data_IF_866432736561
#
_entry.id   IF_866432736561
#
_cell.length_a   1.000
_cell.length_b   1.000
_cell.length_c   1.000
_cell.angle_alpha   90.00
_cell.angle_beta   90.00
_cell.angle_gamma   90.00
#
_symmetry.space_group_name_H-M   'P 1'
#
loop_
_entity.id
_entity.type
_entity.pdbx_description
1 polymer ?
#
# COMPACT_ATOMS: atom_id res chain seq x y z
N UNK A 1 -4.13 -9.63 12.49
CA UNK A 1 -5.77 -8.91 11.57
C UNK A 1 -5.38 -7.27 11.24
N UNK A 2 -5.70 -7.28 10.00
CA UNK A 2 -5.44 -6.04 9.25
C UNK A 2 -6.35 -5.12 8.72
N UNK A 3 -6.75 -3.57 9.11
CA UNK A 3 -7.92 -3.23 8.94
C UNK A 3 -7.28 -1.63 7.80
N UNK A 4 -8.69 -2.00 6.63
CA UNK A 4 -8.46 -0.50 5.82
C UNK A 4 -9.93 -0.18 5.59
N UNK A 5 -9.97 1.28 5.50
CA UNK A 5 -10.94 1.70 5.09
C UNK A 5 -10.93 2.99 4.19
N UNK A 6 -12.25 2.83 3.22
CA UNK A 6 -12.35 4.11 2.03
C UNK A 6 -13.71 4.45 2.62
N UNK A 7 -13.69 5.89 2.38
CA UNK A 7 -14.81 6.55 2.29
C UNK A 7 -14.79 7.62 1.32
N UNK A 8 -15.65 7.45 0.11
CA UNK A 8 -16.01 8.32 -0.90
C UNK A 8 -17.24 8.90 -1.27
N UNK A 9 -17.13 10.26 -1.89
CA UNK A 9 -18.77 10.59 -2.68
C UNK A 9 -17.60 11.35 -3.96
N UNK A 10 -19.01 12.14 -4.53
CA UNK A 10 -18.23 13.26 -5.61
C UNK A 10 -17.57 14.19 -5.78
N UNK A 11 -16.47 14.04 -3.96
CA UNK A 11 -16.30 15.54 -4.25
C UNK A 11 -14.38 14.98 -3.54
N UNK A 12 -14.60 14.05 -3.08
CA UNK A 12 -13.54 13.44 -2.56
C UNK A 12 -13.06 11.62 -2.30
N UNK A 13 -12.26 11.31 -1.96
CA UNK A 13 -11.86 9.80 -1.49
C UNK A 13 -10.89 10.15 -0.41
N UNK A 14 -11.00 9.86 0.87
CA UNK A 14 -10.48 9.47 2.22
C UNK A 14 -10.31 7.94 2.48
N UNK A 15 -8.95 7.64 3.24
CA UNK A 15 -8.49 6.21 2.97
C UNK A 15 -8.25 6.24 4.07
N UNK A 16 -7.46 5.15 5.23
CA UNK A 16 -6.72 5.04 6.30
C UNK A 16 -6.73 3.40 6.49
N UNK A 17 -5.41 3.19 7.05
CA UNK A 17 -5.20 1.67 7.02
C UNK A 17 -4.37 1.49 8.76
N UNK A 18 -4.51 0.71 9.11
CA UNK A 18 -3.65 -0.04 10.52
C UNK A 18 -2.27 -0.14 10.14
N UNK A 19 -1.10 -0.08 11.33
CA UNK A 19 -0.06 0.01 10.97
C UNK A 19 0.52 -1.50 11.49
N UNK A 20 -0.36 -2.28 11.78
CA UNK A 20 -0.42 -3.61 12.36
C UNK A 20 0.55 -4.60 12.17
N UNK A 21 1.88 -5.21 11.68
CA UNK A 21 1.64 -6.65 11.31
C UNK A 21 2.52 -7.70 11.90
N UNK A 22 1.89 -8.94 11.65
CA UNK A 22 1.95 -9.70 12.68
C UNK A 22 3.48 -10.72 12.49
N UNK A 23 4.52 -10.74 12.53
CA UNK A 23 5.58 -12.04 11.73
C UNK A 23 5.19 -13.42 12.67
N UNK A 24 5.13 -14.14 12.12
CA UNK A 24 5.43 -15.40 12.60
C UNK A 24 6.10 -16.23 12.09
N UNK A 25 7.23 -16.96 13.35
CA UNK A 25 8.09 -17.96 12.69
C UNK A 25 7.99 -18.83 13.63
N UNK A 26 8.79 -20.36 13.85
CA UNK A 26 8.65 -21.89 14.23
C UNK A 26 8.15 -21.81 15.97
N UNK A 27 9.07 -20.56 16.32
CA UNK A 27 8.74 -20.46 17.86
C UNK A 27 8.44 -19.48 18.41
N UNK A 28 8.33 -18.46 17.37
CA UNK A 28 7.99 -16.52 17.64
C UNK A 28 6.53 -15.86 16.94
N UNK A 29 5.58 -15.34 17.72
CA UNK A 29 4.46 -14.78 17.19
C UNK A 29 4.73 -12.91 17.66
N UNK A 30 5.08 -12.26 16.53
CA UNK A 30 5.96 -10.95 17.05
C UNK A 30 4.76 -9.96 16.40
N UNK A 31 4.14 -9.31 17.20
CA UNK A 31 3.43 -7.99 16.24
C UNK A 31 4.36 -6.82 15.95
N UNK A 32 4.46 -6.20 14.71
CA UNK A 32 5.33 -5.06 15.16
C UNK A 32 3.80 -3.89 14.50
N UNK A 33 4.06 -2.22 14.75
CA UNK A 33 3.38 -1.74 14.51
C UNK A 33 3.51 -0.01 13.48
N UNK A 34 4.91 0.01 13.36
CA UNK A 34 5.42 0.62 12.36
C UNK A 34 5.43 0.83 11.39
N UNK A 35 4.77 -0.50 10.47
CA UNK A 35 4.09 -1.03 9.12
C UNK A 35 3.38 -0.14 7.98
N UNK A 36 3.70 1.06 7.13
CA UNK A 36 3.00 1.48 6.59
C UNK A 36 1.97 0.40 5.69
N UNK A 37 0.58 0.65 5.77
CA UNK A 37 0.03 0.09 4.77
C UNK A 37 -1.32 0.68 3.68
N UNK A 38 -0.39 1.54 3.46
CA UNK A 38 -1.52 2.79 2.93
C UNK A 38 -0.25 3.89 2.38
N UNK A 39 0.01 4.11 1.02
CA UNK A 39 0.97 4.69 0.62
C UNK A 39 0.66 5.42 -0.79
N UNK A 40 0.97 6.82 -1.37
CA UNK A 40 1.10 7.51 -3.05
C UNK A 40 1.28 6.52 -3.12
N UNK A 41 0.78 6.27 -4.91
CA UNK A 41 1.36 5.40 -6.02
C UNK A 41 2.63 6.38 -6.54
N UNK A 42 2.10 7.30 -7.01
CA UNK A 42 3.23 8.28 -7.77
C UNK A 42 3.12 9.41 -6.88
N UNK A 43 3.78 10.21 -6.86
CA UNK A 43 4.05 11.54 -6.32
C UNK A 43 3.79 12.36 -6.94
N UNK A 44 2.80 13.39 -6.58
CA UNK A 44 1.99 14.21 -6.97
C UNK A 44 0.50 13.50 -8.21
N UNK A 45 0.25 12.41 -7.81
CA UNK A 45 -1.14 11.96 -8.21
C UNK A 45 -2.03 11.46 -7.48
N UNK A 46 -3.34 11.90 -7.38
CA UNK A 46 -4.29 11.28 -6.82
C UNK A 46 -4.70 9.67 -6.69
N UNK A 47 -3.80 9.03 -6.62
CA UNK A 47 -3.83 7.50 -6.96
C UNK A 47 -3.03 7.04 -5.71
N UNK A 48 -3.79 6.40 -4.63
CA UNK A 48 -3.05 5.47 -3.57
C UNK A 48 -3.36 4.05 -3.34
N UNK A 49 -2.55 2.97 -2.60
CA UNK A 49 -2.54 1.86 -3.05
C UNK A 49 -2.41 1.41 -1.21
N UNK A 50 -3.12 0.71 -1.20
CA UNK A 50 -3.27 -0.54 0.57
C UNK A 50 -3.32 -2.01 0.42
N UNK A 51 -2.63 -2.12 1.09
CA UNK A 51 -1.72 -3.76 0.86
C UNK A 51 -2.71 -4.57 2.42
N UNK A 52 -4.06 -5.31 1.80
CA UNK A 52 -4.32 -6.54 3.10
C UNK A 52 -3.51 -7.59 3.03
N UNK A 53 -3.76 -8.43 3.94
CA UNK A 53 -3.23 -9.90 4.24
C UNK A 53 -1.72 -10.16 4.15
N UNK A 54 -1.23 -10.14 2.91
CA UNK A 54 0.22 -10.99 2.80
C UNK A 54 0.71 -9.42 1.79
N UNK A 55 1.76 -9.13 3.04
CA UNK A 55 3.01 -8.05 2.58
C UNK A 55 3.41 -8.19 1.21
N UNK A 56 3.81 -9.62 0.96
CA UNK A 56 4.28 -10.12 -0.02
C UNK A 56 4.31 -10.52 -1.45
N UNK A 57 4.70 -10.45 -2.40
CA UNK A 57 4.11 -10.99 -3.58
C UNK A 57 5.45 -11.99 -4.42
N UNK A 58 5.54 -13.19 -4.32
CA UNK A 58 6.55 -14.00 -5.17
C UNK A 58 7.53 -13.77 -4.30
N UNK A 59 7.64 -13.65 -3.01
CA UNK A 59 8.93 -13.45 -1.69
C UNK A 59 9.59 -12.06 -2.16
N UNK A 60 8.38 -10.88 -2.70
CA UNK A 60 9.13 -9.80 -2.67
C UNK A 60 8.10 -8.95 -2.24
N UNK A 61 8.56 -8.02 -1.27
CA UNK A 61 7.28 -7.13 -0.46
C UNK A 61 6.54 -6.48 -1.22
N UNK A 62 5.50 -5.74 -1.07
CA UNK A 62 4.75 -5.00 -2.40
C UNK A 62 5.24 -3.49 -1.86
N UNK A 63 6.01 -3.15 -0.74
CA UNK A 63 6.74 -1.63 -0.63
C UNK A 63 8.05 -1.37 -1.65
N UNK A 64 8.47 -2.91 -1.97
CA UNK A 64 9.68 -2.59 -3.21
C UNK A 64 8.78 -2.73 -4.71
N UNK A 65 7.89 -3.70 -4.50
CA UNK A 65 7.03 -3.24 -6.01
C UNK A 65 6.53 -2.46 -6.41
N UNK A 66 5.71 -1.51 -5.32
CA UNK A 66 5.45 -0.24 -6.17
C UNK A 66 6.11 1.24 -5.93
N UNK A 67 7.25 0.43 -5.02
CA UNK A 67 8.68 1.69 -4.96
C UNK A 67 9.31 2.05 -6.06
N UNK A 68 9.78 0.69 -7.31
CA UNK A 68 9.99 0.52 -8.47
C UNK A 68 8.97 0.99 -9.40
N UNK A 69 7.96 0.94 -9.69
CA UNK A 69 6.69 1.36 -10.34
C UNK A 69 6.93 2.75 -10.23
N UNK A 70 6.92 3.21 -8.95
CA UNK A 70 7.18 5.03 -8.58
C UNK A 70 8.41 5.21 -9.43
N UNK A 71 9.56 4.59 -9.47
CA UNK A 71 10.26 5.20 -10.21
C UNK A 71 10.20 5.36 -11.52
N UNK A 72 9.70 3.82 -12.09
CA UNK A 72 9.40 4.04 -13.66
C UNK A 72 8.59 4.85 -14.28
N UNK A 73 7.24 5.28 -13.35
CA UNK A 73 6.36 6.08 -13.67
C UNK A 73 6.92 7.74 -13.47
N UNK A 74 8.15 7.95 -12.79
CA UNK A 74 8.51 9.15 -12.50
C UNK A 74 8.47 10.10 -13.98
N UNK A 75 7.92 11.19 -13.82
CA UNK A 75 7.36 12.23 -14.95
C UNK A 75 6.54 11.73 -16.08
N UNK A 76 5.94 10.77 -15.65
CA UNK A 76 4.60 10.14 -17.13
C UNK A 76 3.65 10.49 -16.06
N UNK A 77 3.09 11.64 -16.93
CA UNK A 77 1.48 11.50 -16.42
C UNK A 77 0.57 10.63 -16.90
N UNK A 78 -0.58 10.22 -16.32
CA UNK A 78 -1.56 9.42 -16.81
C UNK A 78 -2.88 9.86 -16.74
N UNK A 79 -3.65 10.08 -17.79
CA UNK A 79 -4.67 10.64 -17.64
C UNK A 79 -6.17 9.83 -17.13
N UNK A 80 -5.60 8.47 -17.15
CA UNK A 80 -6.82 6.98 -16.70
C UNK A 80 -6.20 5.89 -16.43
N UNK A 81 -6.73 5.37 -15.03
CA UNK A 81 -6.15 3.98 -14.70
C UNK A 81 -6.51 2.50 -16.03
N UNK A 82 -6.69 3.08 -16.75
CA UNK A 82 -7.17 2.03 -17.97
C UNK A 82 -5.57 1.62 -18.74
N UNK A 83 -5.69 0.44 -18.77
CA UNK A 83 -4.50 -0.41 -19.41
C UNK A 83 -4.55 -0.31 -21.45
#
# INVERSE_FOLDING_TARGET
MTSEVVLMNRQAVAMAADSAVTISGPQYLKTYQSVDKLFPLVDGQPIAVMIYNNAEIMSTPWETVISLYREASRGRSLDTVEA
#
